data_IF_097163795766
#
_entry.id   IF_097163795766
#
_cell.length_a   1.000
_cell.length_b   1.000
_cell.length_c   1.000
_cell.angle_alpha   90.00
_cell.angle_beta   90.00
_cell.angle_gamma   90.00
#
_symmetry.space_group_name_H-M   'P 1'
#
loop_
_entity.id
_entity.type
_entity.pdbx_description
1 polymer ?
#
# COMPACT_ATOMS: atom_id res chain seq x y z
N UNK A 1 1.97 26.15 40.23
CA UNK A 1 2.35 26.12 42.00
C UNK A 1 1.56 25.49 42.54
N UNK A 2 2.56 24.66 43.44
CA UNK A 2 1.98 23.25 44.52
C UNK A 2 3.49 23.32 44.81
N UNK A 3 3.83 23.74 46.03
CA UNK A 3 4.56 23.22 47.45
C UNK A 3 4.23 22.06 47.60
N UNK A 4 5.68 20.87 48.37
CA UNK A 4 5.30 20.14 48.82
C UNK A 4 6.85 20.02 49.61
N UNK A 5 6.96 20.60 50.63
CA UNK A 5 8.15 19.89 51.57
C UNK A 5 8.35 18.65 51.47
N UNK A 6 9.60 18.21 51.78
CA UNK A 6 9.87 16.59 52.53
C UNK A 6 11.18 17.71 53.41
N UNK A 7 10.89 17.65 54.80
CA UNK A 7 11.29 18.16 55.80
C UNK A 7 11.73 16.49 56.67
N UNK A 8 12.91 16.33 56.70
CA UNK A 8 13.54 15.36 57.87
C UNK A 8 14.00 14.63 57.35
N UNK A 9 15.32 14.48 58.22
CA UNK A 9 16.46 14.02 58.62
C UNK A 9 17.39 14.24 59.37
N UNK A 10 16.85 15.05 60.58
CA UNK A 10 18.20 15.40 62.10
C UNK A 10 19.36 14.15 61.62
N UNK A 11 20.44 15.03 61.87
CA UNK A 11 21.99 14.50 62.61
C UNK A 11 22.59 15.42 63.28
N UNK A 12 22.39 15.85 64.67
CA UNK A 12 23.16 16.33 65.47
C UNK A 12 24.38 15.38 66.05
N UNK A 13 25.23 15.63 66.28
CA UNK A 13 26.65 15.24 67.18
C UNK A 13 27.97 16.19 67.09
N UNK A 14 28.14 17.06 67.48
CA UNK A 14 29.42 17.48 68.62
C UNK A 14 30.53 17.83 67.86
N UNK A 15 31.06 18.85 68.36
CA UNK A 15 32.27 19.20 68.68
C UNK A 15 32.77 18.86 69.75
N UNK A 16 33.95 18.62 70.06
CA UNK A 16 35.53 20.16 69.89
C UNK A 16 36.54 19.58 69.51
N UNK A 17 37.56 20.63 69.36
CA UNK A 17 38.73 20.55 69.68
C UNK A 17 40.01 19.68 68.94
N UNK A 18 41.32 19.92 68.69
CA UNK A 18 41.87 20.98 68.79
C UNK A 18 43.25 21.05 67.65
N UNK A 19 43.93 22.58 68.13
CA UNK A 19 45.41 22.57 67.60
C UNK A 19 46.09 22.34 65.61
N UNK A 20 46.02 23.75 65.28
CA UNK A 20 47.59 24.29 64.75
C UNK A 20 49.03 23.33 64.40
N UNK A 21 48.74 23.30 63.02
CA UNK A 21 49.99 23.52 62.54
C UNK A 21 50.15 23.96 61.11
N UNK A 22 51.22 24.68 60.80
CA UNK A 22 51.51 25.65 59.96
C UNK A 22 52.13 24.53 58.52
N UNK A 23 52.16 25.05 57.07
CA UNK A 23 53.28 24.77 56.38
C UNK A 23 53.44 23.70 55.86
N UNK A 24 52.95 23.45 54.79
CA UNK A 24 53.97 22.32 53.93
C UNK A 24 53.35 23.39 52.21
N UNK A 25 53.66 23.78 51.27
CA UNK A 25 53.55 24.11 49.91
C UNK A 25 53.01 23.39 49.12
N UNK A 26 52.46 24.99 48.57
CA UNK A 26 51.44 24.81 47.41
C UNK A 26 52.45 24.12 46.16
N UNK A 27 52.16 22.75 45.75
CA UNK A 27 51.64 22.36 45.06
C UNK A 27 50.94 22.10 43.72
N UNK A 28 51.54 23.03 42.87
CA UNK A 28 50.96 23.83 42.01
C UNK A 28 50.54 22.30 40.81
N UNK A 29 49.36 21.99 41.35
CA UNK A 29 48.48 20.66 40.72
C UNK A 29 48.46 21.00 39.01
N UNK A 30 49.18 21.05 38.08
CA UNK A 30 48.99 21.30 36.88
C UNK A 30 47.44 20.40 36.75
N UNK A 31 46.34 20.95 36.11
CA UNK A 31 44.81 20.53 35.58
C UNK A 31 45.43 19.41 35.04
N UNK A 32 44.74 18.25 35.64
CA UNK A 32 44.53 16.86 34.81
C UNK A 32 43.80 17.03 33.62
N UNK A 33 43.75 17.06 32.84
CA UNK A 33 42.66 16.87 31.90
C UNK A 33 41.50 16.26 32.33
N UNK A 34 40.34 16.75 32.90
CA UNK A 34 38.98 15.97 32.94
C UNK A 34 38.98 15.29 31.85
N UNK A 35 39.30 14.24 31.84
CA UNK A 35 38.25 13.36 30.47
C UNK A 35 37.20 13.03 30.71
N UNK A 36 35.98 14.54 30.73
CA UNK A 36 34.63 14.01 30.54
C UNK A 36 34.46 13.01 30.02
N UNK A 37 33.56 11.89 30.56
CA UNK A 37 33.55 10.68 30.27
C UNK A 37 32.46 10.95 29.22
N UNK A 38 32.91 10.62 27.87
CA UNK A 38 31.97 11.59 26.52
C UNK A 38 30.88 11.25 26.49
N UNK A 39 30.36 10.05 27.29
CA UNK A 39 28.73 9.60 26.78
C UNK A 39 28.45 9.01 27.72
N UNK A 40 26.98 9.84 29.02
CA UNK A 40 26.36 8.41 29.34
C UNK A 40 25.91 7.62 28.91
N UNK A 41 25.48 6.34 30.09
CA UNK A 41 25.35 4.77 28.99
C UNK A 41 23.94 5.13 28.68
N UNK A 42 23.00 5.84 29.21
CA UNK A 42 21.62 6.26 29.16
C UNK A 42 21.31 6.84 27.21
N UNK A 43 22.70 7.83 27.04
CA UNK A 43 23.10 8.64 25.74
C UNK A 43 23.56 7.35 24.77
N UNK A 44 24.14 6.42 25.29
CA UNK A 44 24.51 5.04 24.09
C UNK A 44 23.56 4.39 24.06
N UNK A 45 22.34 4.02 24.82
CA UNK A 45 20.89 3.04 24.35
C UNK A 45 20.15 4.16 23.84
N UNK A 46 20.10 5.70 23.88
CA UNK A 46 19.40 6.25 22.70
C UNK A 46 20.18 6.22 21.51
N UNK A 47 21.47 6.25 21.40
CA UNK A 47 21.84 6.13 20.20
C UNK A 47 21.80 4.42 19.63
N UNK A 48 21.43 3.57 20.37
CA UNK A 48 21.50 2.40 19.96
C UNK A 48 20.26 2.08 18.75
N UNK A 49 18.79 2.70 20.10
CA UNK A 49 17.46 2.69 19.67
C UNK A 49 17.54 3.41 18.28
N UNK A 50 18.08 4.85 18.01
CA UNK A 50 18.13 5.48 16.58
C UNK A 50 19.11 4.85 15.63
N UNK A 51 20.05 3.86 15.96
CA UNK A 51 20.33 3.28 14.62
C UNK A 51 19.76 1.85 14.45
N UNK A 52 18.67 1.24 15.49
CA UNK A 52 18.47 0.24 15.19
C UNK A 52 16.58 0.88 14.29
N UNK A 53 17.01 2.10 14.91
CA UNK A 53 15.46 2.40 14.07
C UNK A 53 16.11 2.87 12.06
N UNK A 54 16.76 3.84 12.58
CA UNK A 54 17.14 3.70 11.00
C UNK A 54 17.63 2.53 9.93
N UNK A 55 18.54 1.48 10.55
CA UNK A 55 18.75 0.26 10.12
C UNK A 55 17.44 -0.36 9.54
N UNK A 56 16.29 -0.82 10.68
CA UNK A 56 15.25 -1.21 10.62
C UNK A 56 14.27 -0.28 9.46
N UNK A 57 14.24 0.94 9.54
CA UNK A 57 13.48 1.75 8.40
C UNK A 57 13.94 1.59 7.18
N UNK A 58 15.34 1.67 6.93
CA UNK A 58 15.82 1.29 5.28
C UNK A 58 15.45 -0.47 4.79
N UNK A 59 15.41 -1.08 6.09
CA UNK A 59 15.12 -2.43 5.63
C UNK A 59 13.63 -2.55 4.90
N UNK A 60 13.36 -2.08 6.31
CA UNK A 60 11.68 -2.12 5.75
C UNK A 60 11.60 -1.43 4.51
N UNK A 61 12.00 -0.27 4.23
CA UNK A 61 11.26 0.39 2.94
C UNK A 61 12.14 -0.25 1.35
N UNK A 62 13.30 -0.70 1.76
CA UNK A 62 13.50 -1.67 0.22
C UNK A 62 12.43 -2.89 0.40
N UNK A 63 12.29 -3.60 1.59
CA UNK A 63 11.11 -4.38 1.40
C UNK A 63 10.05 -3.99 0.60
N UNK A 64 9.38 -3.18 1.09
CA UNK A 64 8.28 -2.01 0.72
C UNK A 64 8.48 -2.20 -0.68
N UNK A 65 9.55 -1.63 -0.96
CA UNK A 65 9.84 -1.41 -2.46
C UNK A 65 9.76 -2.44 -3.38
N UNK A 66 10.48 -3.12 -3.03
CA UNK A 66 10.57 -4.74 -3.77
C UNK A 66 9.04 -5.25 -3.66
N UNK A 67 8.66 -5.40 -2.71
CA UNK A 67 7.06 -5.99 -2.62
C UNK A 67 5.66 -5.54 -3.49
N UNK A 68 6.26 -3.75 -3.47
CA UNK A 68 4.77 -3.03 -4.85
C UNK A 68 5.35 -2.90 -6.22
N UNK A 69 6.80 -3.01 -6.51
CA UNK A 69 6.86 -3.74 -7.77
C UNK A 69 6.61 -5.25 -8.29
N UNK A 70 7.21 -6.39 -7.58
CA UNK A 70 6.19 -7.34 -7.57
C UNK A 70 4.75 -7.77 -7.80
N UNK A 71 3.85 -6.86 -6.98
CA UNK A 71 2.96 -6.76 -7.19
C UNK A 71 2.19 -6.26 -8.28
N UNK A 72 2.85 -5.10 -8.60
CA UNK A 72 2.54 -4.14 -9.99
C UNK A 72 2.86 -5.06 -11.50
N UNK A 73 3.79 -6.22 -11.04
CA UNK A 73 4.28 -6.54 -12.05
C UNK A 73 3.71 -7.91 -12.28
N UNK A 74 2.47 -8.90 -11.01
CA UNK A 74 1.75 -9.70 -11.35
C UNK A 74 0.58 -8.91 -11.94
N UNK A 75 0.07 -8.01 -11.43
CA UNK A 75 -1.26 -7.15 -11.94
C UNK A 75 -1.29 -6.92 -13.34
N UNK A 76 0.44 -6.23 -14.16
CA UNK A 76 0.85 -6.12 -15.49
C UNK A 76 0.38 -7.39 -16.29
N UNK A 77 0.82 -8.57 -15.47
CA UNK A 77 0.66 -9.55 -16.39
C UNK A 77 -0.94 -10.36 -16.32
N UNK A 78 -1.37 -9.97 -15.58
CA UNK A 78 -2.88 -10.33 -15.68
C UNK A 78 -3.72 -9.23 -16.98
N UNK A 79 -3.41 -8.22 -16.43
CA UNK A 79 -3.92 -6.93 -17.83
C UNK A 79 -3.58 -7.54 -19.18
N UNK A 80 -1.92 -8.14 -19.39
CA UNK A 80 -1.63 -8.46 -20.51
C UNK A 80 -2.12 -9.53 -21.16
N UNK A 81 -2.61 -10.32 -20.31
CA UNK A 81 -2.94 -11.72 -20.72
C UNK A 81 -4.50 -11.40 -20.85
N UNK A 82 -5.20 -10.32 -20.83
CA UNK A 82 -6.56 -9.84 -21.19
C UNK A 82 -7.52 -10.32 -19.95
N UNK A 83 -7.01 -10.91 -18.52
CA UNK A 83 -7.78 -11.24 -17.84
C UNK A 83 -8.38 -10.37 -16.88
N UNK A 84 -9.21 -9.46 -17.64
CA UNK A 84 -9.63 -8.13 -16.96
C UNK A 84 -10.23 -8.41 -15.66
N UNK A 85 -11.39 -8.90 -15.15
CA UNK A 85 -11.76 -9.04 -13.59
C UNK A 85 -10.22 -9.41 -12.77
N UNK A 86 -10.02 -10.42 -12.88
CA UNK A 86 -8.69 -10.37 -12.14
C UNK A 86 -7.77 -9.41 -12.46
N UNK A 87 -7.50 -8.53 -13.06
CA UNK A 87 -6.39 -7.75 -13.34
C UNK A 87 -6.72 -6.24 -12.31
N UNK A 88 -8.28 -6.05 -13.00
CA UNK A 88 -9.04 -4.93 -11.77
C UNK A 88 -8.70 -5.34 -10.43
N UNK A 89 -9.28 -6.58 -9.66
CA UNK A 89 -8.78 -6.82 -8.47
C UNK A 89 -7.47 -6.85 -8.09
N UNK A 90 -6.38 -7.01 -9.24
CA UNK A 90 -4.91 -7.59 -8.42
C UNK A 90 -5.04 -5.40 -8.96
N UNK A 91 -5.20 -4.97 -9.00
CA UNK A 91 -5.31 -3.41 -8.98
C UNK A 91 -5.47 -2.42 -7.93
N UNK A 92 -6.56 -3.32 -7.65
CA UNK A 92 -7.02 -2.61 -6.55
C UNK A 92 -6.82 -3.09 -5.19
N UNK A 93 -6.21 -4.17 -4.76
CA UNK A 93 -5.03 -4.70 -3.75
C UNK A 93 -4.35 -3.51 -3.84
N UNK A 94 -3.85 -3.15 -4.87
CA UNK A 94 -2.25 -2.26 -4.63
C UNK A 94 -2.64 -1.21 -4.09
N UNK A 95 -4.10 -0.55 -3.66
CA UNK A 95 -4.41 0.83 -3.00
C UNK A 95 -3.73 0.48 -1.36
N UNK A 96 -3.67 -1.06 -1.30
CA UNK A 96 -3.34 -1.20 0.71
C UNK A 96 -1.95 -1.41 0.70
N UNK A 97 -0.61 -1.04 -0.10
CA UNK A 97 0.26 -0.96 -0.38
C UNK A 97 0.82 0.13 0.30
N UNK A 98 2.11 -0.55 1.43
CA UNK A 98 2.58 1.06 2.03
C UNK A 98 3.37 2.16 1.25
N UNK A 99 3.82 1.44 0.26
CA UNK A 99 4.77 2.58 -0.64
C UNK A 99 4.09 2.16 -2.43
N UNK A 100 3.88 3.01 -3.12
CA UNK A 100 3.69 2.87 -4.05
C UNK A 100 4.77 4.54 -4.92
N UNK A 101 5.09 4.25 -5.84
CA UNK A 101 6.10 5.55 -6.60
C UNK A 101 5.19 6.05 -7.35
N UNK A 102 4.62 7.16 -7.85
CA UNK A 102 4.13 8.02 -8.64
C UNK A 102 3.96 7.38 -9.94
N UNK A 103 4.97 7.25 -10.36
CA UNK A 103 4.57 6.11 -11.79
C UNK A 103 3.77 4.92 -11.53
N UNK A 104 3.85 3.84 -10.75
CA UNK A 104 3.09 2.61 -10.35
C UNK A 104 1.60 3.65 -10.04
N UNK A 105 1.29 4.16 -9.60
CA UNK A 105 -0.25 5.07 -9.19
C UNK A 105 -0.42 5.84 -10.79
N UNK A 106 -0.05 5.91 -11.05
CA UNK A 106 -0.98 7.03 -12.66
C UNK A 106 -0.59 5.60 -13.54
N UNK A 107 -0.41 4.45 -13.54
CA UNK A 107 -0.28 3.31 -14.59
C UNK A 107 -1.40 2.73 -13.33
N UNK A 108 -1.49 2.56 -12.29
CA UNK A 108 -2.83 1.85 -11.83
C UNK A 108 -4.46 2.81 -12.21
N UNK A 109 -4.15 3.71 -12.23
CA UNK A 109 -5.32 4.53 -12.66
C UNK A 109 -5.34 4.23 -13.97
N UNK A 110 -4.43 4.39 -14.79
CA UNK A 110 -4.71 4.27 -16.60
C UNK A 110 -5.41 2.84 -16.33
N UNK A 111 -4.81 1.73 -16.12
CA UNK A 111 -5.13 0.34 -15.94
C UNK A 111 -6.49 0.14 -15.55
N UNK A 112 -6.50 0.36 -14.36
CA UNK A 112 -8.13 0.49 -14.07
C UNK A 112 -9.41 1.43 -14.81
N UNK A 113 -9.14 2.40 -15.08
CA UNK A 113 -9.72 3.63 -16.29
C UNK A 113 -9.85 2.61 -17.56
N UNK A 114 -8.79 2.37 -18.18
CA UNK A 114 -8.82 1.28 -19.30
C UNK A 114 -10.11 -0.47 -19.33
N UNK A 115 -10.01 -0.78 -17.87
CA UNK A 115 -10.98 -1.51 -17.45
C UNK A 115 -12.48 -1.17 -17.72
N UNK A 116 -13.05 0.10 -16.88
CA UNK A 116 -13.75 0.45 -17.12
C UNK A 116 -14.39 0.95 -18.25
N UNK A 117 -13.31 1.71 -19.12
CA UNK A 117 -14.16 1.86 -20.31
C UNK A 117 -14.27 0.98 -21.10
N UNK A 118 -13.77 -0.54 -21.09
CA UNK A 118 -14.26 -1.80 -22.05
C UNK A 118 -15.43 -2.53 -21.46
N UNK A 119 -15.67 -1.98 -19.70
CA UNK A 119 -16.93 -2.44 -19.35
C UNK A 119 -18.42 -1.38 -19.96
N UNK A 120 -17.85 -0.07 -19.88
CA UNK A 120 -19.01 0.50 -20.25
C UNK A 120 -19.41 0.68 -21.81
N UNK A 121 -18.49 0.10 -22.64
CA UNK A 121 -18.35 -0.39 -23.86
C UNK A 121 -19.39 -1.35 -24.17
N UNK A 122 -19.08 -2.61 -23.45
CA UNK A 122 -19.57 -4.26 -23.21
C UNK A 122 -20.94 -3.53 -22.58
N UNK A 123 -21.34 -3.06 -21.83
CA UNK A 123 -22.31 -2.23 -21.37
C UNK A 123 -23.59 -1.81 -22.41
N UNK A 124 -23.03 -0.62 -22.88
CA UNK A 124 -23.49 -0.14 -24.11
C UNK A 124 -23.94 -1.25 -25.21
N UNK A 125 -23.00 -1.88 -26.02
CA UNK A 125 -23.66 -3.39 -26.51
C UNK A 125 -24.55 -3.99 -26.31
N UNK A 126 -24.49 -4.23 -24.66
CA UNK A 126 -25.56 -5.27 -24.22
C UNK A 126 -27.07 -4.54 -24.38
N UNK A 127 -27.00 -3.23 -23.79
CA UNK A 127 -28.15 -2.81 -23.48
C UNK A 127 -28.94 -2.61 -25.09
N UNK A 128 -27.85 -2.23 -26.27
CA UNK A 128 -27.77 -2.03 -27.78
C UNK A 128 -28.84 -3.23 -27.94
N UNK A 129 -27.93 -4.65 -28.19
CA UNK A 129 -28.71 -5.89 -28.21
C UNK A 129 -29.70 -5.81 -27.69
N UNK A 130 -30.65 -5.82 -26.18
CA UNK A 130 -30.92 -5.95 -25.70
C UNK A 130 -32.73 -5.10 -26.02
N UNK A 131 -32.08 -4.18 -26.54
CA UNK A 131 -33.25 -3.20 -27.10
C UNK A 131 -34.07 -3.62 -28.51
N UNK A 132 -33.04 -4.39 -29.32
CA UNK A 132 -33.43 -5.24 -30.35
C UNK A 132 -34.35 -6.70 -29.82
N UNK A 133 -33.21 -6.84 -29.42
CA UNK A 133 -33.95 -8.55 -28.94
C UNK A 133 -35.89 -8.47 -28.13
N UNK A 134 -35.91 -6.64 -27.48
CA UNK A 134 -37.49 -6.71 -26.91
C UNK A 134 -38.51 -6.22 -28.43
N UNK A 135 -37.43 -5.48 -29.18
CA UNK A 135 -38.25 -5.04 -30.36
C UNK A 135 -38.32 -6.44 -31.21
N UNK A 136 -38.27 -7.25 -30.82
CA UNK A 136 -38.11 -8.59 -31.82
C UNK A 136 -37.39 -8.90 -33.24
N UNK A 137 -36.46 -7.47 -33.07
CA UNK A 137 -35.41 -7.79 -34.67
C UNK A 137 -34.19 -8.62 -34.51
N UNK A 138 -34.16 -9.88 -33.96
CA UNK A 138 -33.10 -10.55 -34.10
C UNK A 138 -32.11 -10.43 -34.71
N UNK A 139 -32.56 -10.03 -35.94
CA UNK A 139 -30.79 -9.73 -37.02
C UNK A 139 -29.87 -8.93 -36.65
N UNK A 140 -30.83 -7.58 -36.32
CA UNK A 140 -29.90 -6.24 -35.64
C UNK A 140 -29.80 -6.80 -34.33
N UNK A 141 -30.46 -7.49 -33.63
CA UNK A 141 -29.49 -7.88 -32.05
C UNK A 141 -28.18 -8.87 -32.40
N UNK A 142 -28.50 -9.69 -33.18
CA UNK A 142 -26.82 -10.26 -33.62
C UNK A 142 -25.71 -9.74 -34.05
N UNK A 143 -26.58 -9.02 -34.70
CA UNK A 143 -25.21 -7.69 -35.63
C UNK A 143 -24.67 -6.65 -34.52
N UNK A 144 -25.69 -6.44 -33.71
CA UNK A 144 -24.84 -5.71 -32.42
C UNK A 144 -24.10 -6.32 -31.63
N UNK A 145 -24.72 -8.35 -31.39
CA UNK A 145 -23.81 -8.82 -30.75
C UNK A 145 -22.69 -8.99 -30.91
N UNK A 146 -22.29 -8.85 -32.29
CA UNK A 146 -21.04 -9.61 -33.26
C UNK A 146 -20.14 -8.28 -33.40
N UNK A 147 -20.24 -7.33 -33.04
CA UNK A 147 -19.32 -6.19 -32.69
C UNK A 147 -18.61 -6.18 -31.05
N UNK A 148 -19.51 -7.02 -30.13
CA UNK A 148 -18.70 -7.79 -28.93
C UNK A 148 -17.74 -8.85 -28.96
N UNK A 149 -16.91 -9.38 -29.02
CA UNK A 149 -16.08 -10.32 -28.63
C UNK A 149 -14.95 -10.49 -27.29
N UNK A 150 -14.87 -11.59 -26.70
CA UNK A 150 -16.55 -11.95 -26.03
C UNK A 150 -16.80 -11.22 -24.80
N UNK A 151 -17.92 -11.04 -24.05
CA UNK A 151 -17.94 -10.47 -23.02
C UNK A 151 -17.30 -10.32 -21.64
N UNK A 152 -16.17 -10.33 -21.82
CA UNK A 152 -15.18 -10.48 -20.65
C UNK A 152 -15.82 -9.56 -19.24
N UNK A 153 -16.20 -8.59 -19.57
CA UNK A 153 -16.76 -7.96 -18.10
C UNK A 153 -18.25 -8.30 -17.53
N UNK A 154 -19.32 -8.15 -18.57
CA UNK A 154 -20.40 -8.50 -17.97
C UNK A 154 -20.25 -9.53 -16.85
N UNK A 155 -21.29 -9.43 -15.67
CA UNK A 155 -21.34 -10.13 -14.57
C UNK A 155 -23.15 -10.59 -14.27
N UNK A 156 -23.07 -11.10 -13.39
CA UNK A 156 -24.49 -12.18 -12.92
C UNK A 156 -25.85 -12.14 -14.11
N UNK A 157 -26.67 -11.58 -13.98
CA UNK A 157 -27.83 -11.64 -14.89
C UNK A 157 -27.72 -11.62 -16.00
N UNK A 158 -27.05 -10.20 -16.63
CA UNK A 158 -26.57 -10.16 -17.48
C UNK A 158 -25.53 -10.95 -18.36
N UNK A 159 -24.74 -11.57 -17.95
CA UNK A 159 -23.90 -12.68 -18.85
C UNK A 159 -24.78 -13.86 -18.98
N UNK A 160 -25.48 -14.57 -17.91
CA UNK A 160 -26.22 -15.62 -18.54
C UNK A 160 -27.51 -15.16 -19.17
N UNK A 161 -28.19 -13.98 -19.41
CA UNK A 161 -28.78 -13.43 -20.58
C UNK A 161 -28.03 -13.03 -21.99
N UNK A 162 -26.88 -12.86 -21.84
CA UNK A 162 -26.24 -12.70 -22.88
C UNK A 162 -26.01 -14.14 -23.64
N UNK A 163 -25.43 -15.19 -22.75
CA UNK A 163 -25.03 -16.39 -22.90
C UNK A 163 -26.53 -16.99 -23.31
N UNK A 164 -27.83 -16.83 -23.17
CA UNK A 164 -28.75 -17.18 -23.78
C UNK A 164 -28.50 -16.82 -25.52
N UNK A 165 -28.71 -15.78 -25.49
CA UNK A 165 -28.59 -15.26 -26.81
C UNK A 165 -27.88 -15.64 -27.80
N UNK A 166 -26.59 -15.80 -27.15
CA UNK A 166 -25.32 -16.45 -27.70
C UNK A 166 -26.33 -17.74 -28.53
N UNK A 167 -26.59 -18.68 -27.74
CA UNK A 167 -27.15 -19.90 -28.06
C UNK A 167 -28.40 -20.16 -28.96
N UNK A 168 -28.81 -18.67 -28.55
CA UNK A 168 -30.18 -18.78 -29.92
C UNK A 168 -29.50 -18.48 -31.12
N UNK A 169 -28.57 -17.28 -31.46
CA UNK A 169 -28.25 -16.96 -32.06
C UNK A 169 -27.52 -17.93 -33.13
N UNK A 170 -26.78 -19.14 -32.75
CA UNK A 170 -26.20 -20.39 -33.32
C UNK A 170 -27.16 -20.93 -34.15
N UNK A 171 -28.46 -21.16 -33.08
CA UNK A 171 -29.34 -21.93 -33.54
C UNK A 171 -30.10 -21.02 -35.25
N UNK A 172 -30.28 -19.88 -34.73
CA UNK A 172 -30.75 -19.03 -35.83
C UNK A 172 -29.96 -19.26 -37.56
N UNK A 173 -28.40 -19.24 -37.07
CA UNK A 173 -27.14 -19.62 -37.77
C UNK A 173 -27.39 -20.86 -38.67
N UNK A 174 -26.98 -21.55 -37.60
CA UNK A 174 -27.51 -22.87 -38.14
C UNK A 174 -29.13 -23.54 -39.08
N UNK A 175 -30.11 -22.72 -38.71
CA UNK A 175 -31.03 -23.21 -39.74
C UNK A 175 -31.37 -22.43 -40.61
N UNK A 176 -30.55 -21.46 -41.33
CA UNK A 176 -30.64 -20.56 -42.05
C UNK A 176 -30.43 -21.47 -43.77
N UNK A 177 -30.50 -21.50 -44.45
CA UNK A 177 -30.78 -22.41 -45.67
C UNK A 177 -29.33 -21.35 -46.03
N UNK A 178 -28.00 -22.33 -46.24
CA UNK A 178 -26.96 -22.06 -47.18
C UNK A 178 -27.01 -21.69 -48.87
N UNK A 179 -27.79 -20.11 -48.94
CA UNK A 179 -27.89 -19.56 -50.31
C UNK A 179 -26.51 -19.15 -51.08
#
# INVERSE_FOLDING_TARGET
>A
MISFMNMGKNRPNEEPDDDEEEGSVSVEKKPVPVVRSFMSWQDALVLLVIGGLIFGGYKYYQYSKQHSAETFAKCAALFEAKNWGAAESCYDSTWKLSYVPPSLDSLRSLRIGTIQDLRNVQMDIFEAAESYWNDADSARAIAEMSKLVPPCLLEGERLATWKQWELIAVKMNAAAPQQ
#
